data_IF_504602210391
#
_entry.id   IF_504602210391
#
_cell.length_a   1.000
_cell.length_b   1.000
_cell.length_c   1.000
_cell.angle_alpha   90.00
_cell.angle_beta   90.00
_cell.angle_gamma   90.00
#
_symmetry.space_group_name_H-M   'P 1'
#
loop_
_entity.id
_entity.type
_entity.pdbx_description
1 polymer ?
#
# COMPACT_ATOMS: atom_id res chain seq x y z
N UNK A 1 5.15 -24.55 -10.73
CA UNK A 1 5.06 -24.80 -11.69
C UNK A 1 5.08 -22.56 -11.82
N UNK A 2 5.59 -22.64 -13.15
CA UNK A 2 5.83 -20.79 -13.83
C UNK A 2 4.51 -19.96 -13.10
N UNK A 3 3.23 -20.72 -13.79
CA UNK A 3 2.16 -19.88 -13.87
C UNK A 3 1.70 -19.78 -12.08
N UNK A 4 2.20 -19.92 -11.56
CA UNK A 4 1.93 -20.28 -10.02
C UNK A 4 2.81 -19.37 -9.03
N UNK A 5 3.89 -19.38 -9.55
CA UNK A 5 5.16 -18.17 -8.93
C UNK A 5 4.26 -16.84 -9.34
N UNK A 6 4.06 -16.71 -10.85
CA UNK A 6 3.53 -15.40 -11.17
C UNK A 6 2.64 -15.00 -10.95
N UNK A 7 1.54 -15.99 -10.58
CA UNK A 7 0.12 -15.36 -9.79
C UNK A 7 0.31 -14.81 -8.44
N UNK A 8 1.22 -15.66 -7.57
CA UNK A 8 1.74 -15.29 -6.15
C UNK A 8 2.21 -14.17 -6.42
N UNK A 9 3.51 -13.85 -7.16
CA UNK A 9 4.12 -12.69 -7.02
C UNK A 9 3.00 -11.20 -7.52
N UNK A 10 2.15 -11.89 -8.17
CA UNK A 10 0.61 -10.49 -8.92
C UNK A 10 0.37 -10.07 -7.10
N UNK A 11 -0.23 -11.56 -6.50
CA UNK A 11 -0.80 -11.43 -5.44
C UNK A 11 -0.30 -9.97 -4.20
N UNK A 12 1.37 -10.31 -4.74
CA UNK A 12 2.36 -9.89 -3.04
C UNK A 12 2.05 -8.70 -3.71
N UNK A 13 2.53 -8.06 -4.82
CA UNK A 13 2.60 -6.71 -5.40
C UNK A 13 0.75 -6.14 -5.08
N UNK A 14 0.04 -6.77 -5.32
CA UNK A 14 -1.16 -5.86 -5.03
C UNK A 14 -1.42 -5.92 -4.03
N UNK A 15 -1.10 -6.57 -3.16
CA UNK A 15 -0.89 -6.13 -1.42
C UNK A 15 -0.07 -5.09 -1.11
N UNK A 16 0.93 -5.27 -1.54
CA UNK A 16 2.28 -4.20 -1.28
C UNK A 16 1.76 -3.05 -1.81
N UNK A 17 1.22 -2.57 -2.94
CA UNK A 17 0.05 -1.56 -3.63
C UNK A 17 -1.02 -0.92 -2.37
N UNK A 18 -2.02 -1.93 -2.14
CA UNK A 18 -2.86 -1.63 -1.55
C UNK A 18 -2.45 -1.16 -0.10
N UNK A 19 -1.60 -1.80 0.44
CA UNK A 19 -0.79 -1.26 1.98
C UNK A 19 -0.23 -0.28 1.87
N UNK A 20 0.73 0.56 0.69
CA UNK A 20 1.08 2.00 0.36
C UNK A 20 0.28 2.58 0.09
N UNK A 21 -0.93 2.33 -0.31
CA UNK A 21 -1.93 3.14 -0.57
C UNK A 21 -2.58 3.89 1.19
N UNK A 22 -2.79 2.58 1.80
CA UNK A 22 -3.44 3.11 2.78
C UNK A 22 -2.51 3.91 4.16
N UNK A 23 -1.02 3.15 3.75
CA UNK A 23 0.39 4.20 4.43
C UNK A 23 0.19 5.94 4.29
N UNK A 24 -0.25 5.51 3.01
CA UNK A 24 0.51 7.01 2.27
C UNK A 24 -1.21 8.32 2.59
N UNK A 25 -2.49 7.47 2.71
CA UNK A 25 -3.43 8.34 3.47
C UNK A 25 -3.59 8.86 4.86
N UNK A 26 -2.67 7.62 5.25
CA UNK A 26 -2.61 8.18 7.12
C UNK A 26 -1.45 9.11 7.18
N UNK A 27 -0.77 8.96 6.49
CA UNK A 27 0.16 9.79 6.26
C UNK A 27 -0.29 10.90 6.22
N UNK A 28 -0.86 11.69 5.53
CA UNK A 28 -1.79 12.77 4.78
C UNK A 28 -2.39 13.23 5.59
N UNK A 29 -3.08 12.50 6.63
CA UNK A 29 -4.22 12.98 7.57
C UNK A 29 -3.66 13.22 8.73
N UNK A 30 -2.30 12.69 9.17
CA UNK A 30 -1.64 13.29 10.30
C UNK A 30 -0.55 14.65 10.04
N UNK A 31 -0.57 14.79 8.38
CA UNK A 31 -0.26 15.88 8.14
C UNK A 31 -1.20 17.34 8.33
N UNK A 32 -2.08 17.06 7.65
CA UNK A 32 -2.86 18.07 7.56
C UNK A 32 -3.46 18.58 9.00
N UNK A 33 -3.59 16.88 10.20
CA UNK A 33 -3.63 17.82 11.65
C UNK A 33 -2.35 18.44 11.69
N UNK A 34 -1.34 17.97 11.53
CA UNK A 34 0.04 19.23 11.97
C UNK A 34 -0.18 20.36 11.76
N UNK A 35 -1.00 20.62 10.69
CA UNK A 35 -0.80 21.70 9.88
C UNK A 35 -1.72 22.61 10.77
N UNK A 36 -2.88 22.04 11.30
CA UNK A 36 -4.34 22.27 11.75
C UNK A 36 -3.64 22.91 13.25
N UNK A 37 -2.77 22.42 13.74
CA UNK A 37 -2.20 23.07 14.90
C UNK A 37 -1.53 24.73 15.34
#
# INVERSE_FOLDING_TARGET
SDELKALDNIKVLTLADMMAETIRRISNEESISAMFR
#
